data_IF_947860852113
#
_entry.id   IF_947860852113
#
_cell.length_a   1.000
_cell.length_b   1.000
_cell.length_c   1.000
_cell.angle_alpha   90.00
_cell.angle_beta   90.00
_cell.angle_gamma   90.00
#
_symmetry.space_group_name_H-M   'P 1'
#
loop_
_entity.id
_entity.type
_entity.pdbx_description
1 polymer ?
#
# COMPACT_ATOMS: atom_id res chain seq x y z
N UNK A 1 -1.44 -8.27 -3.85
CA UNK A 1 -2.49 -7.64 -4.42
C UNK A 1 -2.88 -7.91 -3.57
N UNK A 2 -3.97 -6.96 -3.09
CA UNK A 2 -4.94 -6.50 -2.10
C UNK A 2 -6.17 -7.21 -3.01
N UNK A 3 -6.93 -7.75 -2.12
CA UNK A 3 -8.62 -8.51 -2.74
C UNK A 3 -9.73 -8.36 -1.92
N UNK A 4 -10.29 -7.53 -2.03
CA UNK A 4 -11.41 -7.20 -1.59
C UNK A 4 -12.57 -8.27 -1.79
N UNK A 5 -12.77 -9.14 -0.50
CA UNK A 5 -13.64 -9.96 -0.14
C UNK A 5 -14.85 -9.45 0.46
N UNK A 6 -16.33 -9.31 -0.67
CA UNK A 6 -17.31 -8.92 -0.04
C UNK A 6 -18.51 -9.94 0.18
N UNK A 7 -18.86 -9.96 1.52
CA UNK A 7 -19.89 -11.02 1.73
C UNK A 7 -21.11 -10.40 1.99
N UNK A 8 -22.26 -10.75 1.08
CA UNK A 8 -23.64 -10.65 0.58
C UNK A 8 -24.03 -11.12 1.54
N UNK A 9 -25.34 -10.39 1.86
CA UNK A 9 -26.49 -10.66 2.54
C UNK A 9 -27.11 -12.15 3.03
N UNK A 10 -26.54 -12.60 1.69
CA UNK A 10 -27.34 -14.28 1.41
C UNK A 10 -25.94 -15.24 1.46
N UNK A 11 -25.23 -15.17 1.89
CA UNK A 11 -23.80 -15.69 2.35
C UNK A 11 -23.29 -16.33 0.98
N UNK A 12 -23.11 -15.50 -0.06
CA UNK A 12 -22.50 -15.49 -1.52
C UNK A 12 -20.87 -14.43 -0.97
N UNK A 13 -19.59 -15.18 -1.06
CA UNK A 13 -18.73 -14.50 -1.25
C UNK A 13 -18.45 -13.43 -2.76
N UNK A 14 -18.09 -12.24 -2.85
CA UNK A 14 -17.74 -11.82 -4.38
C UNK A 14 -16.15 -11.41 -3.93
N UNK A 15 -15.57 -11.45 -4.85
CA UNK A 15 -14.07 -11.48 -5.06
C UNK A 15 -13.94 -10.09 -6.16
N UNK A 16 -13.08 -8.65 -5.35
CA UNK A 16 -13.32 -7.78 -6.17
C UNK A 16 -11.81 -7.61 -5.84
N UNK A 17 -11.72 -6.66 -7.32
CA UNK A 17 -10.09 -6.33 -7.02
C UNK A 17 -10.04 -4.93 -7.13
N UNK A 18 -9.23 -4.22 -6.23
CA UNK A 18 -9.61 -2.46 -6.08
C UNK A 18 -8.97 -1.73 -7.00
N UNK A 19 -9.75 -1.03 -7.44
CA UNK A 19 -9.31 0.03 -9.07
C UNK A 19 -7.61 0.49 -8.60
N UNK A 20 -6.71 0.35 -9.43
CA UNK A 20 -5.88 0.47 -9.64
C UNK A 20 -5.61 2.32 -10.38
N UNK A 21 -6.26 2.25 -10.94
CA UNK A 21 -5.97 4.17 -11.78
C UNK A 21 -6.72 5.27 -10.84
N UNK A 22 -5.74 6.07 -10.06
CA UNK A 22 -5.94 6.71 -9.42
C UNK A 22 -6.92 8.02 -9.18
N UNK A 23 -8.34 7.70 -9.91
CA UNK A 23 -9.11 8.57 -9.80
C UNK A 23 -10.54 8.09 -8.89
N UNK A 24 -10.69 6.78 -8.72
CA UNK A 24 -11.53 6.90 -8.36
C UNK A 24 -11.08 5.57 -7.05
N UNK A 25 -11.37 6.21 -5.66
CA UNK A 25 -11.28 5.77 -4.43
C UNK A 25 -11.96 4.47 -4.33
N UNK A 26 -11.32 3.23 -4.38
CA UNK A 26 -12.74 2.05 -3.85
C UNK A 26 -12.97 2.68 -2.77
N UNK A 27 -14.72 2.79 -2.34
CA UNK A 27 -14.73 2.91 -1.11
C UNK A 27 -15.26 1.66 -0.37
N UNK A 28 -15.16 1.28 0.40
CA UNK A 28 -15.22 0.06 1.70
C UNK A 28 -16.44 0.14 1.72
N UNK A 29 -17.23 -0.76 1.79
CA UNK A 29 -18.63 -0.90 2.61
C UNK A 29 -18.63 -2.07 3.85
N UNK A 30 -19.21 -2.05 5.08
CA UNK A 30 -19.03 -2.95 5.76
C UNK A 30 -19.34 -4.22 5.34
N UNK A 31 -19.37 -4.82 4.84
CA UNK A 31 -19.35 -6.10 4.09
C UNK A 31 -18.27 -6.52 3.38
N UNK A 32 -17.28 -5.59 3.54
CA UNK A 32 -15.83 -5.66 2.61
C UNK A 32 -14.88 -5.76 3.31
N UNK A 33 -14.18 -6.59 2.76
CA UNK A 33 -12.89 -7.55 3.46
C UNK A 33 -11.93 -7.32 3.07
N UNK A 34 -10.78 -6.91 2.88
CA UNK A 34 -9.51 -6.40 2.08
C UNK A 34 -8.44 -7.78 2.73
N UNK A 35 -8.33 -8.80 1.86
CA UNK A 35 -7.05 -9.82 2.21
C UNK A 35 -6.09 -10.01 0.54
N UNK A 36 -4.93 -9.90 1.59
CA UNK A 36 -3.65 -9.84 0.52
C UNK A 36 -3.78 -11.54 0.06
N UNK A 37 -4.03 -11.79 -1.07
CA UNK A 37 -3.88 -13.22 -1.10
C UNK A 37 -2.73 -13.35 -2.08
N UNK A 38 -2.24 -12.93 -2.79
CA UNK A 38 -1.15 -12.88 -3.29
C UNK A 38 0.00 -11.99 -3.17
N UNK A 39 1.27 -12.36 -3.22
CA UNK A 39 2.49 -11.57 -2.99
C UNK A 39 2.45 -11.20 -4.08
N UNK A 40 3.35 -9.84 -4.43
CA UNK A 40 3.57 -9.82 -6.04
C UNK A 40 5.08 -9.79 -5.98
N UNK A 41 5.44 -10.29 -6.68
CA UNK A 41 7.05 -10.73 -6.72
C UNK A 41 7.43 -9.88 -7.56
N UNK A 42 7.21 -9.52 -8.66
CA UNK A 42 7.89 -8.39 -9.62
C UNK A 42 6.61 -8.30 -10.81
N UNK A 43 6.86 -6.91 -11.18
CA UNK A 43 5.74 -6.22 -12.17
C UNK A 43 6.50 -5.89 -13.02
N UNK A 44 5.87 -6.64 -14.62
CA UNK A 44 6.25 -6.60 -15.48
C UNK A 44 5.68 -4.77 -16.56
N UNK A 45 6.91 -5.27 -17.17
CA UNK A 45 6.84 -2.66 -17.80
C UNK A 45 7.07 -3.61 -19.45
N UNK A 46 6.07 -2.25 -19.96
CA UNK A 46 6.91 -2.06 -21.63
C UNK A 46 7.77 -3.01 -21.91
N UNK A 47 7.91 -3.41 -22.61
CA UNK A 47 9.11 -4.21 -23.66
C UNK A 47 9.80 -5.32 -22.86
N UNK A 48 9.03 -5.60 -21.58
CA UNK A 48 9.76 -7.04 -20.79
C UNK A 48 9.12 -7.83 -21.16
N UNK A 49 9.56 -9.31 -21.24
CA UNK A 49 8.77 -10.28 -21.85
C UNK A 49 9.15 -11.57 -20.73
N UNK A 50 8.12 -12.47 -20.54
CA UNK A 50 7.71 -13.72 -19.98
C UNK A 50 7.39 -15.06 -20.67
N UNK A 51 7.25 -15.64 -20.02
CA UNK A 51 7.59 -17.15 -21.01
C UNK A 51 8.41 -18.02 -22.12
N UNK A 52 10.05 -17.34 -21.67
CA UNK A 52 10.95 -17.60 -22.45
C UNK A 52 11.03 -19.30 -22.57
N UNK A 53 10.86 -19.94 -21.07
CA UNK A 53 11.57 -20.93 -20.68
C UNK A 53 11.96 -21.05 -19.20
N UNK A 54 11.96 -19.52 -18.29
CA UNK A 54 12.05 -19.66 -17.56
C UNK A 54 11.42 -20.56 -16.14
N UNK A 55 11.73 -20.65 -14.89
CA UNK A 55 11.30 -21.92 -13.97
C UNK A 55 10.90 -21.06 -13.30
N UNK A 56 9.31 -20.61 -13.06
CA UNK A 56 8.90 -19.41 -12.30
C UNK A 56 7.31 -20.30 -11.81
N UNK A 57 7.63 -21.43 -11.60
CA UNK A 57 6.70 -23.02 -10.31
C UNK A 57 5.95 -21.82 -9.40
N UNK A 58 4.92 -22.36 -9.35
CA UNK A 58 4.13 -21.46 -8.07
C UNK A 58 4.01 -20.03 -8.08
N UNK A 59 4.53 -19.16 -9.05
CA UNK A 59 4.33 -17.92 -9.58
C UNK A 59 2.80 -17.84 -10.75
N UNK A 60 2.17 -16.69 -10.56
CA UNK A 60 0.76 -16.24 -11.91
C UNK A 60 0.76 -15.52 -12.36
N UNK A 61 0.80 -15.00 -13.90
CA UNK A 61 1.35 -13.73 -14.26
C UNK A 61 -0.19 -13.20 -14.38
N UNK A 62 -0.84 -12.26 -13.70
CA UNK A 62 -1.89 -11.35 -13.75
C UNK A 62 -2.02 -10.24 -14.42
N UNK A 63 -2.52 -9.81 -15.33
CA UNK A 63 -3.10 -8.55 -15.96
C UNK A 63 -3.58 -7.78 -14.91
N UNK A 64 -3.35 -6.12 -14.37
CA UNK A 64 -4.57 -5.46 -14.25
C UNK A 64 -4.63 -4.33 -14.73
N UNK A 65 -5.84 -4.01 -15.29
CA UNK A 65 -6.22 -3.39 -16.53
C UNK A 65 -6.28 -3.56 -18.03
N UNK A 66 -6.63 -3.17 -18.90
CA UNK A 66 -6.14 -3.62 -20.71
C UNK A 66 -4.66 -3.51 -20.43
N UNK A 67 -3.98 -4.57 -21.14
CA UNK A 67 -2.73 -4.78 -21.63
C UNK A 67 -2.60 -5.43 -22.73
N UNK A 68 -1.67 -4.74 -23.65
CA UNK A 68 -1.34 -5.62 -25.22
C UNK A 68 -0.06 -6.64 -25.02
N UNK A 69 -0.68 -7.81 -25.55
CA UNK A 69 0.88 -8.76 -25.31
C UNK A 69 0.97 -9.76 -26.77
N UNK A 70 2.04 -9.63 -27.12
CA UNK A 70 2.42 -10.03 -28.64
C UNK A 70 3.15 -11.18 -28.23
N UNK A 71 2.45 -12.21 -28.39
CA UNK A 71 2.82 -13.55 -28.57
C UNK A 71 3.63 -14.10 -29.51
N UNK A 72 4.51 -14.34 -29.27
CA UNK A 72 5.56 -15.39 -30.55
C UNK A 72 5.77 -16.39 -30.58
N UNK A 73 5.42 -17.41 -31.55
CA UNK A 73 5.78 -19.15 -30.93
C UNK A 73 6.90 -19.15 -30.78
N UNK A 74 7.52 -20.35 -30.02
CA UNK A 74 8.70 -20.40 -29.99
C UNK A 74 9.36 -21.56 -31.08
N UNK A 75 8.56 -21.95 -32.07
CA UNK A 75 8.93 -22.98 -33.04
C UNK A 75 9.40 -21.68 -34.17
N UNK A 76 8.97 -20.61 -34.19
CA UNK A 76 9.43 -19.58 -35.17
C UNK A 76 10.42 -18.93 -34.83
N UNK A 77 10.75 -18.89 -33.61
CA UNK A 77 12.39 -17.90 -32.91
C UNK A 77 13.12 -19.40 -33.39
N UNK A 78 12.97 -20.73 -33.09
CA UNK A 78 14.45 -21.98 -32.94
C UNK A 78 14.87 -22.12 -34.58
N UNK A 79 13.81 -21.77 -35.96
CA UNK A 79 13.92 -21.89 -36.99
C UNK A 79 14.89 -21.39 -37.79
N UNK A 80 15.35 -19.81 -36.85
CA UNK A 80 16.17 -18.83 -37.55
C UNK A 80 18.04 -18.58 -37.09
N UNK A 81 17.87 -19.89 -36.13
CA UNK A 81 19.37 -19.80 -35.41
C UNK A 81 19.09 -18.73 -33.89
N UNK A 82 17.87 -18.59 -33.90
CA UNK A 82 18.07 -17.25 -33.08
C UNK A 82 17.99 -18.03 -31.26
N UNK A 83 18.28 -19.19 -31.52
CA UNK A 83 18.04 -19.82 -30.06
C UNK A 83 19.10 -19.36 -29.20
N UNK A 84 20.51 -19.18 -29.59
CA UNK A 84 21.66 -17.57 -28.60
C UNK A 84 20.55 -16.38 -28.16
N UNK A 85 19.70 -15.96 -28.63
CA UNK A 85 18.81 -14.87 -28.27
C UNK A 85 17.54 -15.54 -27.49
N UNK A 86 16.92 -17.14 -27.55
CA UNK A 86 16.20 -17.08 -26.51
C UNK A 86 16.50 -17.22 -25.08
N UNK A 87 18.18 -17.73 -25.01
CA UNK A 87 18.56 -17.77 -23.94
C UNK A 87 18.96 -16.30 -23.10
N UNK A 88 19.64 -15.77 -24.13
CA UNK A 88 19.87 -14.49 -23.18
C UNK A 88 18.36 -13.95 -22.67
N UNK A 89 17.46 -13.70 -23.31
CA UNK A 89 15.81 -13.30 -22.88
C UNK A 89 15.63 -14.26 -21.69
N UNK A 90 15.75 -15.61 -21.72
CA UNK A 90 15.75 -16.35 -20.51
C UNK A 90 16.49 -16.11 -19.46
N UNK A 91 17.76 -15.96 -19.81
CA UNK A 91 18.92 -15.67 -18.45
C UNK A 91 17.98 -13.99 -17.67
N UNK A 92 18.17 -13.12 -18.63
CA UNK A 92 17.67 -11.69 -18.27
C UNK A 92 16.75 -12.02 -17.43
N UNK A 93 15.37 -12.18 -17.77
CA UNK A 93 13.91 -12.96 -17.09
C UNK A 93 14.57 -13.56 -15.68
N UNK A 94 15.35 -14.55 -15.65
CA UNK A 94 15.57 -15.21 -14.58
C UNK A 94 16.15 -14.42 -13.71
N UNK A 95 17.44 -13.42 -14.11
CA UNK A 95 17.84 -12.52 -12.87
C UNK A 95 17.15 -11.31 -12.68
N UNK A 96 15.97 -10.94 -13.71
CA UNK A 96 14.98 -9.75 -13.14
C UNK A 96 13.98 -10.38 -12.32
N UNK A 97 13.82 -11.76 -12.12
CA UNK A 97 13.31 -12.27 -11.31
C UNK A 97 13.66 -12.62 -9.53
N UNK A 98 12.93 -12.23 -8.43
CA UNK A 98 14.12 -12.61 -7.13
C UNK A 98 13.87 -13.92 -6.85
N UNK A 99 14.59 -14.51 -6.07
CA UNK A 99 14.67 -15.90 -5.49
C UNK A 99 13.31 -16.28 -4.37
N UNK A 100 13.06 -16.96 -4.51
CA UNK A 100 12.35 -18.05 -3.28
C UNK A 100 12.21 -17.25 -1.85
N UNK A 101 13.96 -17.24 -1.60
CA UNK A 101 13.95 -16.85 -0.41
C UNK A 101 14.31 -15.64 -0.09
N UNK A 102 15.00 -14.38 -1.03
CA UNK A 102 14.63 -12.89 -1.08
C UNK A 102 12.89 -12.52 -1.26
N UNK A 103 11.89 -13.09 -1.54
CA UNK A 103 10.51 -12.97 -1.77
C UNK A 103 10.62 -13.03 0.06
N UNK A 104 11.23 -14.18 0.48
CA UNK A 104 10.69 -14.64 1.53
C UNK A 104 11.24 -13.23 2.38
N UNK A 105 12.39 -13.29 2.48
CA UNK A 105 12.70 -11.98 3.43
C UNK A 105 12.26 -10.37 3.55
N UNK A 106 11.92 -9.84 1.94
CA UNK A 106 11.30 -8.80 1.94
C UNK A 106 9.46 -9.20 1.95
N UNK A 107 9.09 -9.89 2.27
CA UNK A 107 7.64 -10.13 2.89
C UNK A 107 8.29 -10.25 4.30
N UNK A 108 9.22 -10.54 5.40
CA UNK A 108 9.10 -10.57 6.64
C UNK A 108 9.75 -8.87 7.08
N UNK A 109 10.52 -8.26 6.25
CA UNK A 109 10.42 -7.22 6.37
C UNK A 109 9.23 -6.31 5.94
N UNK A 110 8.54 -6.16 5.37
CA UNK A 110 7.24 -5.42 5.14
C UNK A 110 6.19 -5.87 6.18
N UNK A 111 5.96 -7.21 6.63
CA UNK A 111 5.28 -7.66 7.93
C UNK A 111 6.00 -6.40 8.85
N UNK A 112 7.22 -6.80 9.49
CA UNK A 112 8.17 -5.55 10.30
C UNK A 112 7.65 -4.37 10.27
N UNK A 113 7.72 -3.68 9.04
CA UNK A 113 7.65 -2.72 9.03
C UNK A 113 5.79 -2.16 9.09
N UNK A 114 4.97 -2.87 8.83
CA UNK A 114 3.44 -2.80 9.00
C UNK A 114 3.53 -2.64 10.41
N UNK A 115 4.03 -3.37 11.05
CA UNK A 115 3.78 -3.46 12.95
C UNK A 115 4.12 -2.18 13.48
N UNK A 116 5.78 -2.05 13.25
CA UNK A 116 6.27 -0.54 13.28
C UNK A 116 5.23 0.79 13.10
N UNK A 117 5.31 0.71 11.86
CA UNK A 117 4.02 1.83 11.48
C UNK A 117 2.66 1.82 12.35
N UNK A 118 2.09 0.71 12.57
CA UNK A 118 0.91 0.96 13.42
C UNK A 118 1.02 1.49 15.00
N UNK A 119 2.42 0.71 15.22
CA UNK A 119 2.92 0.82 16.33
C UNK A 119 3.03 2.52 16.89
N UNK A 120 4.04 2.48 15.70
CA UNK A 120 3.85 4.44 15.94
C UNK A 120 2.73 5.08 15.42
N UNK A 121 1.72 5.08 14.68
CA UNK A 121 0.59 5.77 14.38
C UNK A 121 -0.45 5.49 16.14
N UNK A 122 -0.55 4.28 16.63
CA UNK A 122 -1.51 3.83 17.89
C UNK A 122 -0.39 5.30 19.05
N UNK A 123 0.95 5.13 19.49
CA UNK A 123 1.62 5.93 20.34
C UNK A 123 1.13 7.33 20.18
N UNK A 124 1.08 7.90 18.60
CA UNK A 124 0.99 9.03 18.32
C UNK A 124 -0.56 9.62 18.75
N UNK A 125 -1.33 8.72 18.58
CA UNK A 125 -2.49 8.94 18.98
C UNK A 125 -3.11 8.87 20.28
N UNK A 126 -2.36 8.27 21.15
CA UNK A 126 -2.74 7.62 22.31
C UNK A 126 -1.95 9.02 22.98
N UNK A 127 -0.70 9.62 22.40
CA UNK A 127 -0.42 11.02 23.08
C UNK A 127 -1.54 12.33 22.95
N UNK A 128 -1.90 11.94 21.49
CA UNK A 128 -3.02 13.10 21.31
C UNK A 128 -3.91 12.89 22.02
N UNK A 129 -5.01 11.57 22.28
CA UNK A 129 -5.87 11.66 23.33
C UNK A 129 -5.63 12.03 25.02
N UNK A 130 -4.36 11.83 25.07
CA UNK A 130 -4.40 12.68 26.67
C UNK A 130 -4.35 14.21 26.98
N UNK A 131 -4.16 14.90 25.12
CA UNK A 131 -4.74 16.48 25.75
C UNK A 131 -5.99 16.25 24.46
N UNK A 132 -7.09 16.43 24.64
CA UNK A 132 -8.38 17.32 25.01
C UNK A 132 -7.34 18.59 25.37
N UNK A 133 -6.35 18.77 25.23
CA UNK A 133 -5.48 20.08 25.97
C UNK A 133 -6.72 21.24 25.38
N UNK A 134 -8.03 21.17 26.50
CA UNK A 134 -8.55 22.84 26.06
C UNK A 134 -7.09 23.73 26.32
N UNK A 135 -7.37 24.81 25.39
CA UNK A 135 -6.07 25.51 25.22
C UNK A 135 -6.23 26.19 27.15
N UNK A 136 -5.68 26.52 27.45
CA UNK A 136 -5.26 27.06 28.72
C UNK A 136 -5.36 28.64 28.36
N UNK A 137 -5.94 29.33 29.29
CA UNK A 137 -5.65 30.99 29.23
C UNK A 137 -3.78 31.57 29.00
N UNK A 138 -3.25 30.72 29.73
CA UNK A 138 -1.81 31.02 29.26
C UNK A 138 -1.12 30.38 27.72
N UNK A 139 -1.80 29.74 27.22
CA UNK A 139 -1.56 29.74 25.69
C UNK A 139 -2.06 30.17 24.56
N UNK A 140 -2.66 31.45 25.08
CA UNK A 140 -3.24 32.26 24.37
C UNK A 140 -2.08 33.67 23.51
N UNK A 141 -1.50 34.25 22.71
CA UNK A 141 -0.55 35.11 22.93
C UNK A 141 -1.21 36.22 23.68
N UNK A 142 0.03 37.04 24.52
CA UNK A 142 -0.47 38.55 25.26
C UNK A 142 -0.79 39.79 24.51
N UNK A 143 -0.78 39.35 22.61
CA UNK A 143 -0.81 40.62 22.05
C UNK A 143 -2.87 40.26 21.99
N UNK A 144 -3.07 39.02 21.84
CA UNK A 144 -4.38 38.60 21.58
C UNK A 144 -5.27 38.75 22.83
N UNK A 145 -4.37 38.52 24.07
CA UNK A 145 -5.05 39.01 25.48
C UNK A 145 -5.80 40.20 25.64
N UNK A 146 -4.56 41.41 25.35
CA UNK A 146 -5.05 43.09 25.54
C UNK A 146 -5.83 43.37 24.64
N UNK A 147 -6.35 42.77 23.85
CA UNK A 147 -7.07 43.52 22.94
C UNK A 147 -8.51 43.06 23.04
N UNK A 148 -8.87 42.20 24.22
CA UNK A 148 -9.81 41.07 24.37
C UNK A 148 -10.16 40.71 25.71
N UNK A 149 -10.19 41.68 26.32
CA UNK A 149 -10.50 41.29 28.36
C UNK A 149 -11.16 40.39 28.46
N UNK A 150 -12.43 40.05 27.73
CA UNK A 150 -13.41 39.31 27.60
C UNK A 150 -13.22 38.06 27.80
N UNK A 151 -11.87 37.26 27.60
CA UNK A 151 -11.44 36.30 27.36
C UNK A 151 -10.92 36.19 29.03
N UNK A 152 -10.50 36.56 29.86
CA UNK A 152 -10.23 36.59 31.04
C UNK A 152 -12.37 36.05 31.92
N UNK A 153 -13.04 36.57 31.31
CA UNK A 153 -14.24 36.20 31.98
C UNK A 153 -14.78 34.22 31.62
N UNK A 154 -14.29 34.23 30.18
CA UNK A 154 -14.63 32.94 29.33
C UNK A 154 -13.95 31.70 29.75
N UNK A 155 -12.78 32.69 30.43
CA UNK A 155 -11.52 30.91 31.15
C UNK A 155 -11.62 31.16 32.89
N UNK A 156 -12.91 32.07 33.56
CA UNK A 156 -12.90 32.03 34.74
C UNK A 156 -12.07 32.74 35.56
N UNK A 157 -11.33 33.44 35.15
CA UNK A 157 -9.90 34.10 35.81
C UNK A 157 -10.63 35.00 36.82
N UNK A 158 -10.42 35.22 37.82
CA UNK A 158 -11.10 36.12 38.74
C UNK A 158 -9.71 37.18 39.30
N UNK A 159 -8.46 36.89 39.58
CA UNK A 159 -7.05 37.59 39.97
C UNK A 159 -6.18 36.91 39.92
N UNK A 160 -4.86 37.13 39.29
CA UNK A 160 -4.00 37.06 39.31
C UNK A 160 -2.95 36.84 40.33
N UNK A 161 -1.79 36.03 41.14
CA UNK A 161 -0.80 36.33 41.60
C UNK A 161 0.20 37.54 40.91
N UNK A 162 0.35 38.81 41.60
CA UNK A 162 1.08 39.62 41.57
C UNK A 162 2.74 38.58 41.57
N UNK A 163 3.16 38.87 40.51
CA UNK A 163 4.76 39.00 39.76
C UNK A 163 5.23 38.51 38.43
#
# INVERSE_FOLDING_TARGET
MDLVTRSLPFKETQLILPPQESHKKYQMTKFDKMKKFFLIVYCLKEGECFGVGEDHRGTSIITVGQVEIVQVPRKTLLHRKHGLLLSFMRDRVEEAFPSPIDVFRSFQEEVKWKEYKRRTVLQSLQKHNRRLMMPSFNDVPLSIRNVNPDYKEHYGITSFPMI
#
